data_IF_762592543533
#
_entry.id   IF_762592543533
#
_cell.length_a   1.000
_cell.length_b   1.000
_cell.length_c   1.000
_cell.angle_alpha   90.00
_cell.angle_beta   90.00
_cell.angle_gamma   90.00
#
_symmetry.space_group_name_H-M   'P 1'
#
loop_
_entity.id
_entity.type
_entity.pdbx_description
1 polymer ?
#
# COMPACT_ATOMS: atom_id res chain seq x y z
N UNK A 1 20.86 20.89 19.72
CA UNK A 1 20.17 22.46 20.19
C UNK A 1 19.25 21.84 21.86
N UNK A 2 18.37 20.74 21.64
CA UNK A 2 17.97 20.52 23.35
C UNK A 2 18.45 21.04 24.38
N UNK A 3 19.99 20.92 24.77
CA UNK A 3 20.26 20.93 25.75
C UNK A 3 20.21 22.26 26.55
N UNK A 4 20.52 23.20 25.28
CA UNK A 4 20.43 24.95 25.64
C UNK A 4 19.18 25.23 26.60
N UNK A 5 18.52 25.07 25.88
CA UNK A 5 17.16 25.83 26.60
C UNK A 5 16.90 24.92 27.93
N UNK A 6 17.24 24.37 28.26
CA UNK A 6 17.11 23.05 29.34
C UNK A 6 17.40 23.87 30.61
N UNK A 7 18.97 24.72 30.17
CA UNK A 7 19.62 25.45 31.28
C UNK A 7 18.93 26.29 32.39
N UNK A 8 17.70 27.06 32.63
CA UNK A 8 17.20 27.97 33.45
C UNK A 8 16.28 26.76 34.35
N UNK A 9 15.42 25.65 33.82
CA UNK A 9 15.11 25.16 34.55
C UNK A 9 16.14 23.99 35.38
N UNK A 10 17.29 23.58 34.78
CA UNK A 10 17.92 22.92 35.54
C UNK A 10 18.70 23.75 36.73
N UNK A 11 19.09 25.69 36.52
CA UNK A 11 19.55 25.97 37.95
C UNK A 11 18.26 26.50 38.71
N UNK A 12 17.17 26.23 38.37
CA UNK A 12 15.98 26.59 39.49
C UNK A 12 15.93 25.41 40.17
N UNK A 13 15.93 23.70 39.51
CA UNK A 13 16.34 22.49 40.20
C UNK A 13 17.18 22.18 41.26
N UNK A 14 18.35 22.87 40.64
CA UNK A 14 19.51 23.32 41.46
C UNK A 14 19.63 24.04 42.39
N UNK A 15 18.92 24.51 43.01
CA UNK A 15 18.07 25.38 44.02
C UNK A 15 17.32 25.08 45.13
N UNK A 16 16.44 24.72 44.31
CA UNK A 16 14.92 24.25 44.98
C UNK A 16 15.37 23.21 45.92
N UNK A 17 16.33 21.74 45.20
CA UNK A 17 17.22 20.68 45.90
C UNK A 17 18.29 20.72 46.22
N UNK A 18 19.05 22.10 46.52
CA UNK A 18 20.53 22.47 47.03
C UNK A 18 21.07 21.32 47.66
N UNK A 19 20.45 20.83 48.69
CA UNK A 19 20.87 20.05 49.86
C UNK A 19 20.89 18.55 49.58
N UNK A 20 20.23 17.92 48.84
CA UNK A 20 20.40 16.94 48.14
C UNK A 20 20.38 16.21 46.78
N UNK A 21 20.49 17.44 45.88
CA UNK A 21 20.48 17.31 44.19
C UNK A 21 21.75 18.46 43.66
N UNK A 22 23.03 17.43 43.14
CA UNK A 22 23.99 18.18 42.63
C UNK A 22 23.91 17.59 40.74
N UNK A 23 23.51 18.88 40.14
CA UNK A 23 23.28 18.98 38.89
C UNK A 23 24.56 19.24 38.30
N UNK A 24 25.51 18.10 37.15
CA UNK A 24 26.55 18.67 36.74
C UNK A 24 26.60 18.07 35.22
N UNK A 25 27.09 18.92 34.21
CA UNK A 25 26.85 19.26 32.86
C UNK A 25 28.17 18.54 32.63
N UNK A 26 28.62 17.85 31.34
CA UNK A 26 29.34 17.27 30.80
C UNK A 26 29.45 17.27 29.76
N UNK A 27 30.89 17.70 28.92
CA UNK A 27 31.09 17.81 27.35
C UNK A 27 32.97 17.58 27.50
N UNK A 28 32.71 16.91 25.89
CA UNK A 28 34.25 17.16 25.50
C UNK A 28 34.81 17.96 24.84
N UNK A 29 34.27 19.40 25.18
CA UNK A 29 34.49 20.94 24.74
C UNK A 29 35.58 21.10 25.33
N UNK A 30 36.27 22.63 24.86
CA UNK A 30 37.43 23.34 25.76
C UNK A 30 36.80 23.72 27.21
N UNK A 31 37.42 23.88 27.99
CA UNK A 31 37.08 24.85 29.16
C UNK A 31 36.97 26.26 29.05
N UNK A 32 37.56 26.74 28.32
CA UNK A 32 37.22 28.38 27.88
C UNK A 32 36.19 28.46 27.25
N UNK A 33 35.95 27.35 26.55
CA UNK A 33 34.50 28.39 25.42
C UNK A 33 33.37 28.05 26.63
N UNK A 34 33.33 26.91 27.48
CA UNK A 34 31.95 26.17 28.24
C UNK A 34 32.33 27.24 29.89
N UNK A 35 33.33 28.00 29.69
CA UNK A 35 33.75 29.15 31.25
C UNK A 35 32.59 30.45 30.54
N UNK A 36 33.00 30.69 29.03
CA UNK A 36 32.82 32.00 28.86
C UNK A 36 31.11 31.78 28.33
N UNK A 37 30.84 30.45 27.98
CA UNK A 37 29.22 29.80 28.17
C UNK A 37 28.14 30.35 29.15
N UNK A 38 28.63 29.94 30.24
CA UNK A 38 28.37 29.40 31.36
C UNK A 38 27.75 30.68 31.89
N UNK A 39 29.56 32.12 31.86
CA UNK A 39 29.40 33.39 32.17
C UNK A 39 28.19 34.33 31.48
N UNK A 40 28.16 33.97 30.66
CA UNK A 40 27.02 34.62 29.46
C UNK A 40 26.00 34.30 29.95
N UNK A 41 25.25 33.40 30.55
CA UNK A 41 24.41 32.78 30.81
C UNK A 41 24.28 32.90 32.56
N UNK A 42 24.93 33.53 32.96
CA UNK A 42 24.50 33.50 34.76
C UNK A 42 24.13 32.27 35.64
N UNK A 43 24.85 30.91 34.39
CA UNK A 43 24.38 29.77 35.17
C UNK A 43 25.12 29.30 36.38
N UNK A 44 24.38 29.08 37.28
CA UNK A 44 25.30 28.61 38.62
C UNK A 44 25.88 27.14 38.30
N UNK A 45 25.44 26.58 37.28
CA UNK A 45 26.02 24.77 37.04
C UNK A 45 26.88 24.98 36.62
N UNK A 46 27.75 24.01 37.54
CA UNK A 46 28.78 23.44 37.21
C UNK A 46 29.56 22.19 36.03
N UNK A 47 30.38 22.30 35.14
CA UNK A 47 30.24 21.71 33.84
C UNK A 47 31.80 20.80 34.01
N UNK A 48 31.91 19.57 33.89
CA UNK A 48 33.08 19.11 33.18
C UNK A 48 32.95 18.73 32.04
N UNK A 49 34.34 19.46 31.72
CA UNK A 49 35.10 20.01 30.17
C UNK A 49 35.75 19.03 29.73
N UNK A 50 36.17 18.81 28.50
CA UNK A 50 36.95 18.16 27.66
C UNK A 50 37.46 16.53 28.20
N UNK A 51 35.80 16.31 28.69
CA UNK A 51 35.22 15.01 29.06
C UNK A 51 36.12 13.76 27.55
N UNK A 52 36.81 13.00 28.24
CA UNK A 52 37.10 11.52 27.29
C UNK A 52 36.35 9.77 27.87
N UNK A 53 36.16 10.62 29.26
CA UNK A 53 36.06 9.01 30.02
C UNK A 53 34.34 8.92 30.25
N UNK A 54 33.65 9.86 30.65
CA UNK A 54 32.51 9.93 30.39
C UNK A 54 31.96 9.19 29.40
N UNK A 55 32.10 9.82 28.38
CA UNK A 55 32.07 9.29 27.24
C UNK A 55 31.88 7.53 26.77
N UNK A 56 33.46 7.95 27.55
CA UNK A 56 33.23 6.01 26.99
C UNK A 56 32.55 5.10 28.07
N UNK A 57 32.39 5.51 29.24
CA UNK A 57 31.54 5.08 30.72
C UNK A 57 30.04 5.02 30.01
N UNK A 58 29.20 6.05 29.82
CA UNK A 58 27.92 6.72 29.02
C UNK A 58 28.39 6.92 27.98
N UNK A 59 28.29 5.60 26.77
CA UNK A 59 28.24 5.94 25.88
C UNK A 59 26.91 6.66 25.21
N UNK A 60 26.59 7.90 24.67
CA UNK A 60 25.42 8.47 24.28
C UNK A 60 25.14 8.09 22.99
N UNK A 61 24.04 7.72 22.61
CA UNK A 61 23.62 7.13 21.26
C UNK A 61 22.28 8.30 20.72
N UNK A 62 21.92 9.17 21.27
CA UNK A 62 21.85 10.59 21.15
C UNK A 62 21.38 11.48 22.16
N UNK A 63 21.21 12.57 22.02
CA UNK A 63 21.09 13.85 22.42
C UNK A 63 19.63 14.09 22.67
N UNK A 64 19.05 14.20 24.49
CA UNK A 64 19.64 14.74 25.51
C UNK A 64 19.70 12.82 26.12
N UNK A 65 20.79 13.11 26.97
CA UNK A 65 21.71 11.51 27.68
C UNK A 65 21.94 12.33 29.15
N UNK A 66 20.80 12.18 29.69
CA UNK A 66 20.51 12.50 31.17
C UNK A 66 20.96 11.06 32.45
N UNK A 67 22.16 11.03 32.95
CA UNK A 67 22.32 9.77 33.96
C UNK A 67 22.33 10.37 35.40
N UNK A 68 21.55 9.64 35.90
CA UNK A 68 21.31 9.82 37.44
C UNK A 68 21.77 8.94 38.19
N UNK A 69 22.51 9.70 39.61
CA UNK A 69 23.32 8.87 40.09
C UNK A 69 22.38 8.95 41.62
N UNK A 70 22.25 7.87 42.52
CA UNK A 70 21.96 7.62 43.85
C UNK A 70 22.48 6.78 44.52
N UNK A 71 23.08 7.15 45.74
CA UNK A 71 23.73 6.32 46.68
C UNK A 71 24.96 5.49 46.23
N UNK A 72 25.75 6.16 45.09
CA UNK A 72 26.77 5.90 44.72
C UNK A 72 26.62 5.10 43.18
N UNK A 73 25.32 4.60 42.73
CA UNK A 73 24.71 3.82 41.65
C UNK A 73 24.48 4.36 40.87
N UNK A 74 24.75 4.10 39.45
CA UNK A 74 23.92 4.80 38.19
C UNK A 74 22.21 4.11 38.75
N UNK A 75 21.23 5.07 39.08
CA UNK A 75 19.98 4.82 39.37
C UNK A 75 19.37 4.74 37.78
N UNK A 76 19.06 5.77 36.91
CA UNK A 76 18.90 5.67 35.54
C UNK A 76 19.95 6.35 33.89
N UNK A 77 19.41 5.95 33.13
CA UNK A 77 19.86 6.85 32.51
C UNK A 77 18.85 7.36 31.10
N UNK A 78 18.35 8.66 31.40
CA UNK A 78 17.04 9.07 30.62
C UNK A 78 17.01 10.22 29.52
N UNK A 79 15.78 10.52 28.91
CA UNK A 79 15.94 11.64 28.27
C UNK A 79 15.75 12.97 29.52
N UNK A 80 15.40 13.90 28.87
CA UNK A 80 14.72 15.06 29.93
C UNK A 80 13.69 15.12 30.16
N UNK A 81 12.85 14.19 29.93
CA UNK A 81 11.01 14.59 30.41
C UNK A 81 11.57 14.40 32.28
N UNK A 82 11.91 13.25 32.35
CA UNK A 82 12.38 12.69 33.74
C UNK A 82 13.08 13.88 34.82
N UNK A 83 13.42 14.41 33.87
CA UNK A 83 14.44 15.92 34.88
C UNK A 83 13.52 16.64 34.97
N UNK A 84 12.79 16.69 36.27
CA UNK A 84 11.49 17.84 36.44
C UNK A 84 11.37 17.54 38.14
N UNK A 85 11.00 18.92 38.68
CA UNK A 85 11.18 18.86 39.87
C UNK A 85 10.56 18.10 40.79
N UNK A 86 8.89 17.13 40.09
CA UNK A 86 8.16 16.39 40.65
C UNK A 86 9.04 14.89 40.73
N UNK A 87 9.63 14.21 39.40
CA UNK A 87 10.46 13.13 39.66
C UNK A 87 11.73 12.90 40.66
N UNK A 88 11.99 14.15 40.65
CA UNK A 88 13.45 14.27 41.32
C UNK A 88 12.81 14.64 43.13
N UNK A 89 11.75 15.12 43.45
CA UNK A 89 11.24 14.72 44.59
C UNK A 89 10.66 13.12 44.95
N UNK A 90 9.99 12.37 44.22
CA UNK A 90 10.03 11.26 44.01
C UNK A 90 10.70 10.46 44.27
N UNK A 91 12.20 10.45 43.69
CA UNK A 91 13.23 9.55 43.53
C UNK A 91 14.31 10.01 45.15
N UNK A 92 13.77 11.32 45.08
CA UNK A 92 14.55 11.53 46.95
C UNK A 92 13.57 10.69 48.00
N UNK A 93 12.74 10.86 48.08
CA UNK A 93 11.53 10.68 48.97
C UNK A 93 11.72 8.71 49.06
N UNK A 94 12.27 8.26 47.99
CA UNK A 94 12.16 6.95 47.61
C UNK A 94 10.82 6.06 47.25
N UNK A 95 9.81 7.39 46.81
CA UNK A 95 8.69 6.80 46.03
C UNK A 95 8.66 5.85 44.76
N UNK A 96 9.43 6.32 43.79
CA UNK A 96 9.79 5.83 42.41
C UNK A 96 11.36 5.17 42.38
N UNK A 97 11.65 4.21 42.79
CA UNK A 97 12.33 3.22 42.56
C UNK A 97 13.35 2.89 40.88
N UNK A 98 12.75 2.78 40.32
CA UNK A 98 13.14 2.82 39.06
C UNK A 98 12.62 3.78 37.73
N UNK A 99 13.62 4.81 36.80
CA UNK A 99 12.91 5.11 35.71
C UNK A 99 13.12 4.26 34.44
N UNK A 100 12.33 4.97 33.99
CA UNK A 100 11.94 4.58 32.32
C UNK A 100 13.46 4.39 31.65
N UNK A 101 14.61 3.39 31.31
CA UNK A 101 15.56 4.06 30.41
C UNK A 101 15.33 4.19 29.72
N UNK A 102 16.14 5.53 28.92
CA UNK A 102 16.06 5.48 27.36
C UNK A 102 17.14 3.81 26.36
N UNK A 103 15.92 3.69 25.76
CA UNK A 103 16.21 2.59 24.81
C UNK A 103 16.87 3.09 23.58
N UNK A 104 17.98 2.50 23.03
CA UNK A 104 18.57 2.39 21.43
C UNK A 104 18.49 1.14 21.10
N UNK A 105 17.70 1.29 19.91
CA UNK A 105 17.79 0.40 18.93
C UNK A 105 18.81 0.00 18.20
N UNK A 106 20.03 -0.99 18.64
CA UNK A 106 21.26 -0.86 17.99
C UNK A 106 21.25 -1.83 16.31
N UNK A 107 19.84 -2.14 16.41
CA UNK A 107 19.53 -3.00 14.84
C UNK A 107 19.34 -1.66 14.28
N UNK A 108 19.10 -0.91 14.23
CA UNK A 108 18.86 0.46 13.59
C UNK A 108 19.67 1.57 13.30
N UNK A 109 19.73 1.20 11.72
CA UNK A 109 20.42 2.21 10.46
C UNK A 109 20.09 2.78 10.22
N UNK A 110 20.01 4.35 10.16
CA UNK A 110 19.25 5.45 8.93
C UNK A 110 19.76 5.45 7.98
N UNK A 111 20.88 4.73 7.12
CA UNK A 111 21.04 4.53 5.94
C UNK A 111 19.96 3.57 5.16
N UNK A 112 19.37 2.66 5.96
CA UNK A 112 18.54 1.05 5.46
C UNK A 112 17.33 1.49 5.80
N UNK A 113 16.36 0.96 4.61
CA UNK A 113 14.92 0.73 5.08
C UNK A 113 14.22 0.27 6.26
N UNK A 114 13.43 0.97 6.76
CA UNK A 114 12.31 0.59 7.98
C UNK A 114 11.96 -0.73 8.15
N UNK A 115 12.06 -1.81 9.08
CA UNK A 115 11.76 -3.22 9.18
C UNK A 115 12.59 -4.27 7.77
N UNK A 116 13.42 -3.39 6.71
CA UNK A 116 13.95 -4.39 5.48
C UNK A 116 15.32 -5.10 6.62
N UNK A 117 15.65 -6.39 6.44
CA UNK A 117 16.48 -7.19 6.94
C UNK A 117 16.77 -7.00 8.38
N UNK A 118 15.64 -6.82 8.95
CA UNK A 118 16.36 -6.39 10.82
C UNK A 118 16.16 -5.03 10.88
N UNK A 119 16.31 -4.20 10.17
CA UNK A 119 16.70 -2.50 10.44
C UNK A 119 15.16 -2.49 11.34
N UNK A 120 15.61 -1.68 12.27
CA UNK A 120 15.01 -1.05 14.01
C UNK A 120 13.42 -1.95 14.11
N UNK A 121 13.10 -2.95 13.09
CA UNK A 121 12.32 -3.53 13.76
C UNK A 121 12.24 -5.23 12.91
N UNK A 122 10.88 -6.02 13.35
CA UNK A 122 10.43 -6.93 11.95
C UNK A 122 9.18 -6.77 11.99
N UNK A 123 8.74 -8.24 10.86
CA UNK A 123 7.58 -8.46 10.66
C UNK A 123 5.94 -7.96 11.19
N UNK A 124 6.42 -8.49 12.56
CA UNK A 124 5.63 -7.87 14.01
C UNK A 124 5.17 -6.29 14.20
N UNK A 125 5.87 -5.42 13.56
CA UNK A 125 5.80 -4.14 14.36
C UNK A 125 5.08 -3.20 12.56
N UNK A 126 5.10 -4.18 11.69
CA UNK A 126 4.53 -3.70 9.99
C UNK A 126 3.17 -3.40 10.30
N UNK A 127 2.46 -2.23 10.06
CA UNK A 127 0.91 -2.22 10.06
C UNK A 127 0.68 -1.91 9.09
N UNK A 128 1.33 -1.36 7.99
CA UNK A 128 1.02 -0.80 6.64
C UNK A 128 1.88 -1.12 5.77
N UNK A 129 2.16 -1.91 4.45
CA UNK A 129 3.17 -2.47 3.53
C UNK A 129 2.46 -2.12 2.13
N UNK A 130 2.77 -1.08 1.45
CA UNK A 130 2.68 -0.61 -0.02
C UNK A 130 4.11 -0.68 -0.48
N UNK A 131 4.78 -1.61 -1.40
CA UNK A 131 5.86 -1.90 -2.44
C UNK A 131 5.52 -1.76 -3.75
N UNK A 132 6.18 -1.07 -4.58
CA UNK A 132 6.55 -1.23 -6.39
C UNK A 132 7.71 -1.83 -6.16
N UNK A 133 8.47 -2.61 -7.23
CA UNK A 133 9.58 -2.96 -7.79
C UNK A 133 9.66 -3.55 -8.88
N UNK A 134 10.55 -3.16 -9.57
CA UNK A 134 10.82 -3.51 -11.23
C UNK A 134 10.53 -4.98 -10.54
N UNK A 135 10.75 -5.69 -11.90
CA UNK A 135 11.09 -7.03 -12.49
C UNK A 135 12.36 -7.77 -11.09
N UNK A 136 11.39 -9.02 -11.32
CA UNK A 136 11.56 -9.81 -10.48
C UNK A 136 12.04 -11.18 -10.82
N UNK A 137 13.14 -11.76 -11.25
CA UNK A 137 13.50 -13.32 -11.91
C UNK A 137 13.29 -14.19 -10.60
N UNK A 138 12.58 -15.75 -11.29
CA UNK A 138 12.32 -16.62 -10.66
C UNK A 138 11.11 -16.44 -9.29
N UNK A 139 10.43 -15.53 -9.04
CA UNK A 139 9.13 -15.29 -8.46
C UNK A 139 7.49 -15.57 -9.19
N UNK A 140 6.70 -16.14 -8.49
CA UNK A 140 5.64 -16.19 -8.79
C UNK A 140 4.65 -16.18 -7.59
N UNK A 141 2.83 -16.00 -7.87
CA UNK A 141 2.34 -15.93 -6.52
C UNK A 141 1.47 -14.76 -6.87
N UNK A 142 0.90 -14.19 -8.29
CA UNK A 142 0.46 -12.84 -7.79
C UNK A 142 -1.40 -13.44 -7.36
N UNK A 143 -2.38 -12.16 -6.39
CA UNK A 143 -3.15 -13.02 -6.22
C UNK A 143 -3.52 -12.68 -4.76
N UNK A 144 -4.31 -12.70 -4.12
CA UNK A 144 -5.01 -12.30 -2.92
C UNK A 144 -4.29 -13.37 -1.56
N UNK A 145 -3.63 -13.40 -0.99
CA UNK A 145 -3.84 -14.30 0.37
C UNK A 145 -4.08 -13.50 1.52
N UNK A 146 -3.89 -14.42 2.85
CA UNK A 146 -3.39 -13.87 4.13
C UNK A 146 -2.17 -13.81 4.29
N UNK A 147 -1.56 -12.86 4.85
CA UNK A 147 0.03 -13.17 5.67
C UNK A 147 0.22 -13.83 7.10
N UNK A 148 0.96 -14.11 7.60
CA UNK A 148 1.66 -14.87 8.08
C UNK A 148 1.13 -14.48 9.61
N UNK A 149 0.39 -13.28 9.52
CA UNK A 149 -0.31 -12.75 11.14
C UNK A 149 -1.97 -12.72 10.66
N UNK A 150 -2.05 -13.25 9.63
CA UNK A 150 -3.69 -13.01 9.11
C UNK A 150 -3.84 -11.63 8.37
N UNK A 151 -3.37 -10.66 8.19
CA UNK A 151 -3.40 -9.55 7.68
C UNK A 151 -3.52 -9.27 6.20
N UNK A 152 -4.26 -9.01 5.34
CA UNK A 152 -4.88 -9.09 4.46
C UNK A 152 -3.54 -8.60 3.43
N UNK A 153 -3.58 -9.35 2.18
CA UNK A 153 -2.00 -9.14 1.21
C UNK A 153 -2.68 -9.64 -0.02
N UNK A 154 -2.44 -8.00 -0.69
CA UNK A 154 -2.65 -8.37 -2.56
C UNK A 154 -1.58 -8.20 -3.27
N UNK A 155 -1.48 -8.76 -4.04
CA UNK A 155 -0.01 -9.02 -4.66
C UNK A 155 0.00 -9.36 -5.98
N UNK A 156 0.62 -8.62 -7.02
CA UNK A 156 0.54 -8.89 -8.71
C UNK A 156 2.22 -8.55 -8.59
N UNK A 157 3.00 -9.58 -9.53
CA UNK A 157 4.09 -10.08 -10.09
C UNK A 157 4.63 -9.83 -11.02
N UNK A 158 5.14 -8.92 -11.45
CA UNK A 158 5.89 -9.22 -12.93
C UNK A 158 5.16 -8.61 -13.89
N UNK A 159 3.86 -8.06 -13.91
CA UNK A 159 2.89 -7.41 -14.87
C UNK A 159 3.34 -6.14 -15.38
N UNK A 160 2.43 -5.56 -16.20
CA UNK A 160 2.51 -4.29 -16.59
C UNK A 160 2.06 -3.26 -16.16
N UNK A 161 2.26 -1.95 -16.14
CA UNK A 161 1.47 -1.28 -15.24
C UNK A 161 -0.22 -1.28 -15.78
N UNK A 162 -0.64 -1.71 -17.01
CA UNK A 162 -1.84 -2.00 -17.45
C UNK A 162 -2.19 -3.20 -16.22
N UNK A 163 -0.97 -4.29 -16.56
CA UNK A 163 -1.60 -5.40 -15.81
C UNK A 163 -2.06 -5.15 -14.02
N UNK A 164 -1.10 -4.38 -13.79
CA UNK A 164 -1.60 -3.76 -12.22
C UNK A 164 -2.73 -3.09 -12.17
N UNK A 165 -2.81 -2.08 -12.98
CA UNK A 165 -4.06 -1.11 -12.67
C UNK A 165 -4.99 -1.93 -13.14
N UNK A 166 -5.22 -2.65 -14.14
CA UNK A 166 -6.68 -3.84 -14.56
C UNK A 166 -6.80 -4.90 -13.32
N UNK A 167 -5.96 -5.30 -12.74
CA UNK A 167 -6.18 -6.17 -11.51
C UNK A 167 -7.03 -5.41 -10.27
N UNK A 168 -6.01 -4.33 -10.06
CA UNK A 168 -6.73 -3.32 -9.13
C UNK A 168 -8.42 -2.98 -9.43
N UNK A 169 -8.67 -2.45 -10.74
CA UNK A 169 -9.80 -2.17 -10.87
C UNK A 169 -10.65 -3.77 -10.83
N UNK A 170 -10.19 -4.23 -11.40
CA UNK A 170 -10.68 -6.01 -11.33
C UNK A 170 -11.19 -6.74 -10.41
N UNK A 171 -10.62 -6.01 -9.35
CA UNK A 171 -11.03 -6.36 -7.99
C UNK A 171 -11.72 -5.27 -7.31
N UNK A 172 -12.29 -4.36 -7.60
CA UNK A 172 -13.57 -3.63 -7.39
C UNK A 172 -14.45 -3.83 -8.07
N UNK A 173 -14.29 -4.09 -9.34
CA UNK A 173 -15.30 -5.12 -10.03
C UNK A 173 -15.04 -5.97 -11.08
N UNK A 174 -15.27 -7.20 -10.93
CA UNK A 174 -15.04 -8.13 -11.97
C UNK A 174 -14.96 -8.01 -13.26
N UNK A 175 -15.93 -7.01 -13.90
CA UNK A 175 -15.78 -6.79 -15.18
C UNK A 175 -14.63 -5.85 -15.97
N UNK A 176 -14.19 -5.00 -15.12
CA UNK A 176 -12.81 -4.55 -15.59
C UNK A 176 -11.98 -5.67 -15.96
N UNK A 177 -11.61 -7.13 -15.58
CA UNK A 177 -10.54 -8.16 -15.75
C UNK A 177 -11.01 -8.28 -17.58
N UNK A 178 -12.38 -7.49 -17.97
CA UNK A 178 -12.34 -7.46 -19.70
C UNK A 178 -11.78 -6.55 -20.33
N UNK A 179 -10.98 -6.64 -21.40
CA UNK A 179 -9.97 -5.80 -21.61
C UNK A 179 -10.86 -4.52 -22.54
N UNK A 180 -11.96 -4.44 -23.12
CA UNK A 180 -12.96 -3.38 -23.48
C UNK A 180 -13.77 -2.81 -22.50
N UNK A 181 -13.49 -3.63 -21.26
CA UNK A 181 -13.93 -2.42 -20.04
C UNK A 181 -13.05 -1.10 -19.36
N UNK A 182 -11.59 -1.58 -20.34
CA UNK A 182 -10.07 -0.68 -20.08
C UNK A 182 -10.47 0.79 -21.01
N UNK A 183 -10.77 1.66 -21.19
CA UNK A 183 -10.52 3.07 -22.09
C UNK A 183 -8.94 3.43 -21.68
N UNK A 184 -8.06 2.76 -22.87
CA UNK A 184 -6.47 3.41 -22.93
C UNK A 184 -6.17 4.53 -24.02
N UNK A 185 -6.05 5.95 -23.17
CA UNK A 185 -5.56 6.64 -24.22
C UNK A 185 -4.38 7.65 -23.73
N UNK A 186 -3.52 7.03 -23.24
CA UNK A 186 -1.99 7.29 -23.27
C UNK A 186 -1.52 6.99 -23.88
N UNK A 187 -0.17 8.13 -24.19
CA UNK A 187 0.60 8.26 -25.09
C UNK A 187 1.86 6.74 -24.56
N UNK A 188 1.70 6.48 -23.60
CA UNK A 188 2.95 5.83 -23.72
C UNK A 188 2.74 3.83 -23.49
N UNK A 189 2.31 3.67 -24.51
CA UNK A 189 1.92 2.55 -25.08
C UNK A 189 2.68 1.35 -24.71
N UNK A 190 4.29 1.08 -25.10
CA UNK A 190 5.10 0.38 -24.19
C UNK A 190 5.16 -0.65 -23.08
N UNK A 191 4.48 0.87 -22.73
CA UNK A 191 4.78 0.41 -20.71
C UNK A 191 3.17 -0.22 -20.13
N UNK A 192 2.85 -0.33 -21.37
CA UNK A 192 1.08 -0.88 -20.52
C UNK A 192 0.82 -2.14 -21.92
N UNK A 193 0.92 -2.26 -22.47
CA UNK A 193 0.65 -3.44 -23.70
C UNK A 193 1.74 -3.97 -24.34
N UNK A 194 1.40 -4.88 -25.36
CA UNK A 194 2.31 -5.32 -26.30
C UNK A 194 3.87 -6.05 -25.96
N UNK A 195 3.68 -6.00 -24.49
CA UNK A 195 4.82 -7.11 -23.79
C UNK A 195 5.14 -8.38 -23.65
N UNK A 196 6.22 -8.86 -23.89
CA UNK A 196 6.79 -10.69 -23.52
C UNK A 196 7.57 -10.52 -22.52
N UNK A 197 6.81 -11.15 -21.07
CA UNK A 197 7.66 -11.39 -20.36
C UNK A 197 8.86 -12.17 -19.98
N UNK A 198 9.11 -13.29 -21.22
CA UNK A 198 9.97 -13.93 -21.64
C UNK A 198 11.07 -13.38 -22.27
N UNK A 199 10.64 -11.97 -22.82
CA UNK A 199 11.89 -11.56 -23.67
C UNK A 199 12.24 -10.70 -22.94
N UNK A 200 13.79 -10.61 -22.23
CA UNK A 200 14.52 -9.91 -21.23
C UNK A 200 14.23 -8.83 -21.21
N UNK A 201 14.62 -8.14 -23.03
CA UNK A 201 14.18 -6.56 -23.12
C UNK A 201 13.11 -5.41 -22.99
N UNK A 202 12.44 -6.87 -22.77
CA UNK A 202 10.36 -6.19 -21.84
C UNK A 202 10.62 -5.73 -20.39
N UNK A 203 11.41 -6.40 -19.75
CA UNK A 203 11.95 -6.66 -18.43
C UNK A 203 11.88 -5.24 -17.73
N UNK A 204 12.32 -4.54 -18.27
CA UNK A 204 12.50 -2.97 -17.58
C UNK A 204 11.12 -2.10 -18.05
N UNK A 205 10.24 -2.51 -18.27
CA UNK A 205 8.41 -2.19 -18.23
C UNK A 205 7.41 -3.28 -17.75
N UNK A 206 8.03 -4.15 -16.69
CA UNK A 206 7.48 -4.78 -15.99
C UNK A 206 7.21 -4.55 -14.48
N UNK A 207 6.56 -4.71 -13.37
CA UNK A 207 6.45 -4.07 -12.36
C UNK A 207 6.02 -5.25 -11.26
N UNK A 208 6.83 -5.02 -10.14
CA UNK A 208 5.75 -5.59 -9.00
C UNK A 208 5.17 -4.94 -8.04
N UNK A 209 3.93 -5.11 -7.23
CA UNK A 209 2.99 -4.54 -6.51
C UNK A 209 2.79 -5.66 -5.17
N UNK A 210 3.11 -5.06 -4.22
CA UNK A 210 2.26 -6.03 -3.05
C UNK A 210 2.09 -4.84 -1.90
N UNK A 211 0.62 -5.25 -1.42
CA UNK A 211 -0.24 -4.34 -0.49
C UNK A 211 -0.22 -5.34 0.61
N UNK A 212 0.34 -4.84 2.21
CA UNK A 212 0.05 -5.59 3.39
C UNK A 212 -0.99 -4.41 4.29
N UNK A 213 -2.32 -4.64 4.70
CA UNK A 213 -3.18 -4.24 5.56
C UNK A 213 -3.69 -4.99 6.03
N UNK A 214 -4.16 -4.11 7.78
CA UNK A 214 -5.33 -4.49 8.26
C UNK A 214 -6.07 -5.65 7.66
N UNK A 215 -6.84 -7.12 8.13
CA UNK A 215 -7.61 -7.60 7.43
C UNK A 215 -9.02 -6.66 7.43
N UNK A 216 -9.68 -5.53 8.31
CA UNK A 216 -10.45 -4.71 8.24
C UNK A 216 -10.99 -3.80 6.93
N UNK A 217 -9.74 -3.68 6.34
CA UNK A 217 -9.02 -2.97 5.00
C UNK A 217 -9.15 -3.44 4.05
N UNK A 218 -9.47 -4.87 3.43
CA UNK A 218 -9.57 -5.67 2.41
C UNK A 218 -10.26 -4.85 1.59
N UNK A 219 -11.89 -4.22 1.72
CA UNK A 219 -12.33 -4.13 0.59
C UNK A 219 -12.05 -2.50 0.10
N UNK A 220 -10.68 -1.79 0.99
CA UNK A 220 -10.62 -0.45 0.76
C UNK A 220 -9.07 -0.87 -0.06
N UNK A 221 -8.92 -2.01 -0.09
CA UNK A 221 -7.66 -2.70 -0.37
C UNK A 221 -6.82 -2.43 -2.25
N UNK A 222 -7.68 -3.00 -2.60
CA UNK A 222 -7.93 -2.63 -4.27
C UNK A 222 -7.80 -1.00 -4.40
N UNK A 223 -8.79 -0.05 -3.70
CA UNK A 223 -8.37 1.33 -4.84
C UNK A 223 -7.53 1.84 -3.69
N UNK A 224 -6.66 1.44 -2.82
CA UNK A 224 -5.02 1.99 -2.19
C UNK A 224 -4.36 1.57 -3.18
N UNK A 225 -4.21 -0.14 -3.95
CA UNK A 225 -4.00 -0.22 -4.98
C UNK A 225 -3.79 0.99 -6.26
N UNK A 226 -5.02 1.05 -6.57
CA UNK A 226 -5.20 2.19 -7.79
C UNK A 226 -4.79 3.51 -7.40
N UNK A 227 -4.25 4.15 -5.98
CA UNK A 227 -4.04 5.56 -5.57
C UNK A 227 -2.41 5.70 -5.86
N UNK A 228 -2.10 4.31 -5.22
CA UNK A 228 -0.39 4.16 -5.01
C UNK A 228 0.03 3.91 -6.40
N UNK A 229 -0.36 3.09 -7.21
CA UNK A 229 -0.19 3.00 -9.15
C UNK A 229 -0.35 4.45 -9.33
N UNK A 230 -1.33 5.79 -8.81
CA UNK A 230 -0.96 6.88 -9.40
C UNK A 230 -0.44 7.92 -9.09
N UNK A 231 0.26 7.59 -8.24
CA UNK A 231 1.30 8.07 -7.54
C UNK A 231 2.39 7.81 -8.04
N UNK A 232 3.18 5.94 -8.26
CA UNK A 232 4.03 5.99 -8.63
C UNK A 232 4.15 6.35 -10.06
N UNK A 233 3.34 5.42 -11.05
CA UNK A 233 3.48 5.97 -12.68
C UNK A 233 2.75 7.11 -12.97
N UNK A 234 1.93 8.22 -11.96
CA UNK A 234 1.85 9.69 -12.28
C UNK A 234 2.79 10.44 -12.12
N UNK A 235 3.86 10.79 -11.26
CA UNK A 235 5.18 10.59 -11.11
C UNK A 235 6.35 10.68 -11.79
N UNK A 236 6.25 9.42 -12.25
CA UNK A 236 7.44 8.44 -13.07
C UNK A 236 6.93 8.54 -14.97
N UNK A 237 5.76 7.99 -15.30
CA UNK A 237 5.44 8.24 -16.70
C UNK A 237 4.52 9.29 -16.88
N UNK A 238 3.89 9.77 -15.90
CA UNK A 238 2.37 10.69 -16.29
C UNK A 238 1.26 10.06 -16.39
N UNK A 239 1.24 8.34 -16.23
CA UNK A 239 0.18 8.16 -16.09
C UNK A 239 -1.06 7.94 -14.90
N UNK A 240 -2.15 8.21 -15.23
CA UNK A 240 -3.59 8.41 -14.22
C UNK A 240 -4.81 6.49 -14.64
N UNK A 241 -5.05 6.35 -14.07
CA UNK A 241 -5.78 5.35 -14.11
C UNK A 241 -7.31 5.69 -13.06
N UNK A 242 -8.06 6.26 -13.66
CA UNK A 242 -9.66 6.42 -12.95
C UNK A 242 -10.50 4.99 -13.52
N UNK A 243 -11.68 5.36 -12.56
CA UNK A 243 -13.15 4.22 -12.53
C UNK A 243 -13.78 5.42 -13.00
N UNK A 244 -14.11 5.77 -13.92
CA UNK A 244 -15.10 6.84 -14.12
C UNK A 244 -16.80 5.98 -14.92
N UNK A 245 -17.65 6.58 -14.21
CA UNK A 245 -18.90 6.50 -14.98
C UNK A 245 -19.03 7.49 -16.74
N UNK A 246 -19.18 6.37 -17.52
CA UNK A 246 -18.85 6.78 -18.78
C UNK A 246 -20.19 6.46 -19.86
N UNK A 247 -20.77 7.38 -20.70
CA UNK A 247 -21.69 7.10 -21.27
C UNK A 247 -21.16 6.88 -23.23
N UNK A 248 -21.62 5.23 -23.15
CA UNK A 248 -20.39 4.38 -24.21
C UNK A 248 -21.74 3.66 -25.34
N UNK A 249 -21.08 3.23 -25.99
CA UNK A 249 -21.59 2.49 -27.09
C UNK A 249 -21.73 1.22 -26.04
N UNK A 250 -22.71 -0.06 -26.24
CA UNK A 250 -22.47 -1.13 -25.74
C UNK A 250 -23.35 -2.10 -26.59
N UNK A 251 -22.92 -3.55 -26.59
CA UNK A 251 -23.58 -4.64 -26.74
C UNK A 251 -24.58 -4.90 -25.90
N UNK A 252 -25.81 -4.62 -25.86
CA UNK A 252 -26.75 -4.91 -24.64
C UNK A 252 -27.28 -6.18 -24.89
N UNK A 253 -27.23 -6.95 -23.84
CA UNK A 253 -27.94 -8.42 -23.88
C UNK A 253 -29.69 -8.41 -22.95
N UNK A 254 -30.83 -8.49 -24.05
CA UNK A 254 -31.98 -8.09 -23.37
C UNK A 254 -32.84 -9.50 -24.25
N UNK A 255 -34.08 -10.26 -22.99
CA UNK A 255 -34.69 -10.92 -23.54
C UNK A 255 -35.57 -10.36 -24.55
N UNK A 256 -36.14 -11.38 -25.78
CA UNK A 256 -36.69 -10.90 -26.76
C UNK A 256 -37.97 -10.83 -26.72
N UNK A 257 -39.27 -11.16 -26.93
CA UNK A 257 -40.72 -11.64 -27.16
C UNK A 257 -40.68 -13.28 -27.31
N UNK A 258 -39.30 -13.87 -27.68
CA UNK A 258 -39.82 -15.28 -28.00
C UNK A 258 -39.67 -15.55 -26.30
N UNK A 259 -39.74 -17.19 -25.93
CA UNK A 259 -39.54 -17.52 -25.00
C UNK A 259 -37.99 -18.07 -24.64
N UNK A 260 -37.35 -17.52 -23.56
CA UNK A 260 -35.96 -18.05 -22.89
C UNK A 260 -35.95 -19.34 -22.95
N UNK A 261 -35.33 -20.03 -23.86
CA UNK A 261 -34.80 -21.44 -23.91
C UNK A 261 -33.69 -21.78 -23.25
N UNK A 262 -32.81 -21.40 -22.51
CA UNK A 262 -31.52 -21.11 -21.77
C UNK A 262 -31.44 -21.36 -20.20
N UNK A 263 -33.15 -22.05 -20.21
CA UNK A 263 -33.15 -22.23 -18.37
C UNK A 263 -32.82 -24.03 -18.74
N UNK A 264 -32.03 -24.01 -17.36
CA UNK A 264 -31.74 -24.97 -16.89
C UNK A 264 -32.35 -26.45 -16.74
N UNK A 265 -32.19 -27.82 -17.07
CA UNK A 265 -32.74 -29.11 -16.95
C UNK A 265 -32.39 -29.29 -15.67
N UNK A 266 -31.23 -28.74 -15.03
CA UNK A 266 -30.86 -29.28 -13.46
C UNK A 266 -29.68 -30.24 -13.79
N UNK A 267 -29.11 -31.37 -12.65
CA UNK A 267 -27.94 -31.87 -12.98
C UNK A 267 -26.82 -31.28 -12.14
N UNK A 268 -26.10 -31.50 -12.06
CA UNK A 268 -24.52 -30.55 -12.03
C UNK A 268 -23.98 -29.74 -12.67
N UNK A 269 -23.91 -28.69 -11.54
CA UNK A 269 -22.94 -27.50 -12.62
C UNK A 269 -21.50 -27.68 -12.76
N UNK A 270 -21.80 -27.77 -14.79
CA UNK A 270 -20.51 -27.97 -15.27
C UNK A 270 -20.35 -26.89 -16.09
N UNK A 271 -19.09 -26.34 -16.60
CA UNK A 271 -18.79 -25.88 -17.77
C UNK A 271 -17.72 -26.44 -18.48
N UNK A 272 -17.76 -27.08 -19.97
CA UNK A 272 -16.95 -27.86 -20.40
C UNK A 272 -16.86 -27.52 -22.16
N UNK A 273 -15.28 -26.68 -22.37
CA UNK A 273 -14.86 -26.57 -23.56
C UNK A 273 -14.67 -28.09 -24.77
N UNK A 274 -15.08 -27.62 -25.43
CA UNK A 274 -15.08 -27.50 -27.07
C UNK A 274 -14.53 -27.33 -27.81
N UNK A 275 -14.01 -27.44 -28.40
CA UNK A 275 -12.97 -26.39 -29.81
C UNK A 275 -13.21 -24.72 -29.26
N UNK A 276 -14.15 -24.01 -30.38
CA UNK A 276 -14.57 -23.15 -30.06
C UNK A 276 -15.46 -22.96 -29.12
N UNK A 277 -16.14 -23.61 -28.75
CA UNK A 277 -17.17 -23.41 -27.70
C UNK A 277 -16.89 -23.85 -26.38
N UNK A 278 -18.08 -23.16 -24.94
CA UNK A 278 -17.91 -23.19 -23.82
C UNK A 278 -19.03 -24.05 -23.70
N UNK A 279 -19.72 -24.67 -23.17
CA UNK A 279 -21.09 -25.34 -22.90
C UNK A 279 -21.31 -25.44 -20.99
N UNK A 280 -21.89 -23.96 -21.06
CA UNK A 280 -22.96 -24.42 -19.59
C UNK A 280 -23.76 -24.89 -19.43
N UNK A 281 -23.97 -26.21 -17.88
CA UNK A 281 -24.76 -26.55 -17.51
C UNK A 281 -25.23 -26.44 -16.44
N UNK A 282 -26.45 -26.13 -15.81
CA UNK A 282 -26.78 -25.52 -14.49
C UNK A 282 -26.10 -24.91 -13.91
N UNK A 283 -25.41 -23.30 -14.27
CA UNK A 283 -24.57 -22.56 -14.30
C UNK A 283 -24.75 -21.12 -14.10
N UNK A 284 -25.09 -20.28 -12.80
CA UNK A 284 -25.48 -19.18 -12.63
C UNK A 284 -25.44 -18.36 -14.05
N UNK A 285 -26.28 -17.92 -14.47
CA UNK A 285 -26.75 -16.66 -15.93
C UNK A 285 -25.05 -15.81 -16.13
N UNK A 286 -24.86 -15.16 -14.56
CA UNK A 286 -23.89 -14.52 -14.31
C UNK A 286 -22.20 -15.05 -14.60
N UNK A 287 -21.85 -16.33 -14.65
CA UNK A 287 -20.82 -16.78 -15.33
C UNK A 287 -20.84 -17.13 -16.49
N UNK A 288 -21.73 -17.19 -17.41
CA UNK A 288 -22.26 -17.27 -18.61
C UNK A 288 -22.43 -15.90 -19.38
N UNK A 289 -22.74 -15.08 -18.41
CA UNK A 289 -22.53 -13.42 -19.05
C UNK A 289 -21.30 -12.84 -19.03
N UNK A 290 -20.60 -13.57 -17.61
CA UNK A 290 -18.88 -13.13 -18.13
C UNK A 290 -18.18 -13.70 -18.93
N UNK A 291 -17.89 -14.95 -19.42
CA UNK A 291 -18.01 -15.76 -20.24
C UNK A 291 -17.76 -15.78 -21.69
N UNK A 292 -19.22 -14.28 -22.39
CA UNK A 292 -19.64 -13.85 -23.27
C UNK A 292 -19.04 -12.69 -23.46
N UNK A 293 -18.78 -11.74 -22.38
CA UNK A 293 -18.33 -10.66 -22.68
C UNK A 293 -16.86 -10.96 -22.92
N UNK A 294 -16.06 -11.84 -22.02
CA UNK A 294 -14.69 -12.26 -22.54
C UNK A 294 -14.25 -12.90 -23.51
N UNK A 295 -15.02 -13.74 -24.11
CA UNK A 295 -15.10 -14.20 -25.25
C UNK A 295 -15.55 -13.09 -26.42
N UNK A 296 -15.94 -12.24 -26.38
CA UNK A 296 -15.91 -11.05 -27.21
C UNK A 296 -15.07 -9.58 -27.10
N UNK A 297 -13.79 -9.83 -25.95
CA UNK A 297 -13.39 -8.80 -25.48
C UNK A 297 -12.75 -8.07 -26.55
N UNK A 298 -12.36 -8.59 -27.42
CA UNK A 298 -11.58 -7.93 -28.54
C UNK A 298 -12.59 -6.60 -29.59
N UNK A 299 -13.89 -7.09 -29.43
CA UNK A 299 -14.90 -6.24 -29.46
C UNK A 299 -14.54 -4.74 -29.12
N UNK A 300 -15.77 -3.34 -30.41
CA UNK A 300 -15.03 -2.58 -29.85
C UNK A 300 -15.96 -1.83 -28.75
N UNK A 301 -16.85 -2.45 -28.32
CA UNK A 301 -17.97 -2.03 -27.50
C UNK A 301 -18.06 -3.19 -26.48
N UNK A 302 -18.13 -2.71 -25.00
CA UNK A 302 -18.07 -3.73 -24.27
C UNK A 302 -19.60 -4.16 -24.15
N UNK A 303 -19.45 -5.25 -23.25
CA UNK A 303 -21.57 -5.96 -22.99
C UNK A 303 -22.22 -5.38 -22.00
N UNK A 304 -23.23 -5.29 -21.48
CA UNK A 304 -24.27 -5.15 -20.76
C UNK A 304 -25.19 -5.80 -20.58
N UNK A 305 -25.78 -6.61 -18.89
CA UNK A 305 -26.57 -7.77 -19.46
C UNK A 305 -28.05 -6.49 -18.87
N UNK A 306 -29.06 -6.93 -19.44
CA UNK A 306 -30.12 -6.35 -18.86
C UNK A 306 -31.50 -7.19 -19.46
N UNK A 307 -31.31 -8.65 -19.36
CA UNK A 307 -31.90 -9.81 -19.32
C UNK A 307 -32.55 -9.79 -17.71
N UNK A 308 -32.27 -9.53 -16.82
CA UNK A 308 -32.54 -9.69 -14.96
C UNK A 308 -32.82 -11.20 -15.23
N UNK A 309 -32.29 -12.29 -15.55
CA UNK A 309 -31.69 -13.72 -15.74
C UNK A 309 -30.95 -13.46 -14.00
N UNK A 310 -31.63 -14.11 -13.31
CA UNK A 310 -31.02 -14.72 -12.17
C UNK A 310 -30.95 -16.68 -12.28
N UNK A 311 -31.10 -16.99 -12.92
CA UNK A 311 -31.64 -18.63 -12.39
C UNK A 311 -30.37 -19.28 -13.21
N UNK A 312 -30.26 -20.52 -12.92
CA UNK A 312 -29.20 -21.32 -13.95
C UNK A 312 -29.49 -21.64 -15.16
N UNK A 313 -28.30 -21.71 -16.35
CA UNK A 313 -28.76 -21.61 -17.02
C UNK A 313 -27.90 -23.05 -17.81
N UNK A 314 -28.53 -23.99 -19.39
CA UNK A 314 -27.79 -24.45 -19.85
C UNK A 314 -27.62 -23.79 -21.15
N UNK A 315 -26.36 -23.15 -21.60
CA UNK A 315 -26.38 -21.89 -22.45
C UNK A 315 -24.84 -22.54 -23.28
N UNK A 316 -24.75 -21.83 -24.25
CA UNK A 316 -23.04 -22.12 -25.15
C UNK A 316 -22.92 -20.76 -25.36
N UNK A 317 -21.50 -20.67 -25.07
CA UNK A 317 -20.56 -19.37 -25.61
C UNK A 317 -19.50 -19.77 -26.87
N UNK A 318 -19.80 -18.81 -28.12
CA UNK A 318 -18.64 -18.96 -29.21
C UNK A 318 -17.20 -18.45 -28.63
N UNK A 319 -16.37 -18.81 -29.04
CA UNK A 319 -14.98 -18.41 -28.58
C UNK A 319 -14.17 -18.07 -29.91
N UNK A 320 -13.19 -17.41 -30.41
CA UNK A 320 -12.41 -16.96 -31.39
C UNK A 320 -13.42 -16.45 -32.76
N UNK A 321 -14.26 -15.93 -31.93
CA UNK A 321 -15.39 -14.99 -33.49
C UNK A 321 -15.08 -13.96 -33.56
N UNK A 322 -14.80 -13.37 -34.91
CA UNK A 322 -14.08 -12.28 -35.25
C UNK A 322 -15.42 -11.44 -35.66
N UNK A 323 -16.34 -11.90 -36.23
CA UNK A 323 -17.68 -11.08 -36.17
C UNK A 323 -18.59 -11.81 -35.35
N UNK A 324 -19.03 -10.34 -34.45
CA UNK A 324 -20.45 -10.67 -33.58
C UNK A 324 -21.39 -11.51 -33.77
N UNK A 325 -21.84 -11.34 -35.57
CA UNK A 325 -23.30 -12.12 -35.89
C UNK A 325 -23.32 -13.51 -35.39
N UNK A 326 -22.14 -14.10 -35.56
CA UNK A 326 -22.44 -15.87 -34.94
C UNK A 326 -23.15 -15.55 -33.62
N UNK A 327 -22.12 -14.71 -32.71
CA UNK A 327 -23.07 -14.60 -31.53
C UNK A 327 -24.08 -14.21 -31.27
N UNK A 328 -24.71 -13.40 -32.10
CA UNK A 328 -26.15 -13.04 -31.95
C UNK A 328 -27.31 -14.03 -32.56
N UNK A 329 -26.62 -14.60 -33.76
CA UNK A 329 -27.42 -16.17 -34.17
C UNK A 329 -27.84 -16.87 -32.88
N UNK A 330 -26.76 -16.88 -32.37
CA UNK A 330 -26.79 -18.24 -31.41
C UNK A 330 -27.80 -17.84 -30.01
N UNK A 331 -27.23 -16.14 -29.78
CA UNK A 331 -27.97 -15.57 -28.53
C UNK A 331 -29.65 -15.69 -28.92
N UNK A 332 -30.22 -15.62 -30.51
CA UNK A 332 -31.79 -15.34 -30.71
C UNK A 332 -32.10 -16.73 -30.59
N UNK A 333 -31.32 -17.82 -30.78
CA UNK A 333 -31.60 -19.50 -30.86
C UNK A 333 -32.30 -19.36 -29.32
N UNK A 334 -32.04 -18.77 -28.33
CA UNK A 334 -32.29 -19.32 -27.01
C UNK A 334 -33.24 -17.54 -26.30
N UNK A 335 -33.90 -17.10 -27.52
CA UNK A 335 -34.63 -16.02 -27.53
C UNK A 335 -34.13 -14.80 -26.56
N UNK A 336 -32.86 -14.60 -26.84
CA UNK A 336 -31.87 -13.23 -26.24
C UNK A 336 -31.81 -12.49 -27.51
N UNK A 337 -31.49 -11.42 -27.56
CA UNK A 337 -31.01 -10.48 -28.41
C UNK A 337 -29.85 -9.71 -27.90
N UNK A 338 -29.07 -9.36 -28.94
CA UNK A 338 -27.97 -8.20 -28.82
C UNK A 338 -27.52 -7.33 -29.13
N UNK A 339 -27.97 -6.38 -28.82
CA UNK A 339 -27.94 -5.04 -29.93
C UNK A 339 -27.11 -3.69 -29.13
N UNK A 340 -26.76 -3.25 -30.63
CA UNK A 340 -25.58 -1.92 -30.24
C UNK A 340 -26.66 -0.91 -29.31
N UNK A 341 -26.32 -0.43 -28.26
CA UNK A 341 -27.53 0.65 -27.52
C UNK A 341 -26.26 1.62 -26.77
N UNK A 342 -26.83 3.14 -26.86
CA UNK A 342 -26.14 3.98 -25.88
C UNK A 342 -26.10 3.40 -24.52
N UNK A 343 -24.97 3.01 -23.50
CA UNK A 343 -25.23 3.08 -21.77
C UNK A 343 -24.32 3.87 -21.53
N UNK A 344 -24.58 3.87 -20.31
CA UNK A 344 -24.19 4.61 -18.94
C UNK A 344 -23.31 3.55 -17.98
N UNK A 345 -21.96 3.37 -18.19
CA UNK A 345 -21.20 2.01 -17.54
C UNK A 345 -20.06 3.14 -16.91
N UNK A 346 -19.07 2.37 -15.66
CA UNK A 346 -17.98 2.48 -15.18
C UNK A 346 -17.38 1.97 -16.18
N UNK A 347 -16.11 2.60 -16.76
CA UNK A 347 -15.21 1.73 -17.43
C UNK A 347 -13.68 2.62 -16.90
N UNK A 348 -12.51 1.72 -16.58
CA UNK A 348 -11.53 2.14 -16.37
C UNK A 348 -10.60 2.99 -17.00
N UNK A 349 -10.25 4.47 -16.94
CA UNK A 349 -9.95 5.19 -17.82
C UNK A 349 -8.37 5.19 -17.60
N UNK A 350 -7.78 4.77 -18.91
CA UNK A 350 -6.05 4.86 -18.30
C UNK A 350 -5.99 6.27 -19.28
N UNK A 351 -5.03 7.54 -19.03
CA UNK A 351 -4.65 8.24 -19.60
C UNK A 351 -3.65 9.44 -19.38
N UNK A 352 -3.30 10.35 -20.03
CA UNK A 352 -1.51 10.99 -19.37
C UNK A 352 -2.79 12.44 -18.78
N UNK A 353 -1.34 12.64 -17.36
CA UNK A 353 -1.41 13.53 -16.48
C UNK A 353 -0.96 14.95 -17.59
N UNK A 354 -2.25 15.75 -17.84
CA UNK A 354 -2.33 16.78 -18.39
C UNK A 354 -1.04 17.64 -17.47
N UNK A 355 0.31 17.95 -18.05
CA UNK A 355 1.49 19.33 -17.51
C UNK A 355 0.57 20.19 -17.29
N UNK A 356 -0.02 20.43 -16.40
CA UNK A 356 -0.25 22.07 -16.53
C UNK A 356 1.47 22.85 -16.60
N UNK A 357 1.16 23.83 -17.41
CA UNK A 357 2.67 24.20 -17.80
C UNK A 357 2.48 25.35 -16.07
N UNK A 358 3.85 24.89 -15.60
CA UNK A 358 3.94 25.58 -14.47
C UNK A 358 4.39 27.11 -15.04
N UNK A 359 3.99 28.10 -14.55
CA UNK A 359 4.07 29.37 -15.14
C UNK A 359 5.43 30.11 -14.32
#
# INVERSE_FOLDING_TARGET
MPCIKAFPELSELSKDFSTQLQIILATSEEQKKITDFLIKRKSPLTSIVEDKTLKVVFPKNSVPHEIWIKDGKVFAITDTYYVNSKTIKQVLNGEITSLTEKKVNRSYNLNEPLLIDGNGGGKNDLLYHSVITGYLDGIGGSGVFADTLGRYKLRVLNGTAFDLYTYAAGRIDYSFYIKNRTLNTTSVKRKLQDLNTSDPSHRPDFFCYELIVPKSLEEKAPYMMVDDLNKFFGNLYGIRGDIKTTTTKCWVLRKTKNPFTGTTKGGKAQATKDNDMLQFINEPFSNYFFSLAEANQDQSFPFVDRTSISDNVDMKVLFNRTDIKETQELLESYGLSLTLENCEIQLLILTDIKKENQL
#
